data_IF_013985639645
#
_entry.id   IF_013985639645
#
_cell.length_a   1.000
_cell.length_b   1.000
_cell.length_c   1.000
_cell.angle_alpha   90.00
_cell.angle_beta   90.00
_cell.angle_gamma   90.00
#
_symmetry.space_group_name_H-M   'P 1'
#
loop_
_entity.id
_entity.type
_entity.pdbx_description
1 polymer ?
#
# COMPACT_ATOMS: atom_id res chain seq x y z
N UNK A 1 -17.01 -19.83 10.46
CA UNK A 1 -17.06 -18.79 10.72
C UNK A 1 -17.31 -17.85 9.63
N UNK A 2 -18.53 -17.09 9.18
CA UNK A 2 -19.53 -16.77 7.77
C UNK A 2 -19.31 -15.11 7.92
N UNK A 3 -19.78 -14.61 8.90
CA UNK A 3 -20.11 -13.02 9.10
C UNK A 3 -19.18 -12.07 10.14
N UNK A 4 -18.81 -11.04 9.39
CA UNK A 4 -18.19 -10.07 9.75
C UNK A 4 -18.51 -9.60 11.54
N UNK A 5 -19.45 -9.83 12.06
CA UNK A 5 -19.43 -9.19 13.33
C UNK A 5 -19.34 -10.52 14.31
N UNK A 6 -18.33 -11.73 13.88
CA UNK A 6 -17.77 -12.31 14.43
C UNK A 6 -16.45 -12.24 14.45
N UNK A 7 -15.99 -11.35 14.09
CA UNK A 7 -14.41 -11.27 14.09
C UNK A 7 -13.88 -9.66 14.54
N UNK A 8 -12.75 -9.73 15.46
CA UNK A 8 -12.57 -8.39 15.62
C UNK A 8 -12.35 -7.10 14.44
N UNK A 9 -12.85 -5.60 15.30
CA UNK A 9 -13.10 -5.03 13.88
C UNK A 9 -11.26 -4.38 13.33
N UNK A 10 -10.39 -4.57 14.23
CA UNK A 10 -8.91 -4.56 13.31
C UNK A 10 -8.28 -5.42 12.58
N UNK A 11 -8.76 -6.50 12.61
CA UNK A 11 -8.70 -8.10 11.90
C UNK A 11 -9.26 -7.58 10.59
N UNK A 12 -10.32 -7.42 10.90
CA UNK A 12 -11.45 -7.02 9.58
C UNK A 12 -10.41 -6.15 8.65
N UNK A 13 -10.28 -4.73 9.50
CA UNK A 13 -9.57 -3.74 8.70
C UNK A 13 -8.82 -4.09 7.88
N UNK A 14 -7.56 -4.89 8.60
CA UNK A 14 -6.13 -5.08 7.66
C UNK A 14 -6.75 -6.00 6.88
N UNK A 15 -7.59 -7.46 7.00
CA UNK A 15 -7.82 -7.95 5.48
C UNK A 15 -8.63 -7.53 4.25
N UNK A 16 -9.41 -6.36 5.34
CA UNK A 16 -10.26 -5.34 3.62
C UNK A 16 -8.99 -4.50 3.06
N UNK A 17 -8.19 -3.87 3.76
CA UNK A 17 -7.04 -3.00 2.73
C UNK A 17 -5.68 -4.37 1.87
N UNK A 18 -5.56 -5.53 2.63
CA UNK A 18 -5.14 -6.20 1.70
C UNK A 18 -5.55 -6.46 0.71
N UNK A 19 -7.11 -6.98 0.79
CA UNK A 19 -7.59 -7.69 -0.46
C UNK A 19 -8.11 -6.34 -1.17
N UNK A 20 -7.90 -5.09 -0.69
CA UNK A 20 -8.52 -4.14 -1.32
C UNK A 20 -7.14 -3.81 -2.46
N UNK A 21 -5.72 -3.52 -1.72
CA UNK A 21 -4.78 -2.42 -2.35
C UNK A 21 -3.93 -3.83 -3.07
N UNK A 22 -4.26 -5.08 -2.95
CA UNK A 22 -3.40 -6.22 -3.58
C UNK A 22 -4.37 -6.96 -5.19
N UNK A 23 -5.86 -6.37 -4.64
CA UNK A 23 -6.71 -7.04 -6.33
C UNK A 23 -7.67 -5.43 -6.65
N UNK A 24 -8.34 -5.04 -5.99
CA UNK A 24 -9.13 -4.25 -6.29
C UNK A 24 -8.86 -2.65 -6.61
N UNK A 25 -7.66 -2.39 -6.21
CA UNK A 25 -7.11 -1.00 -6.40
C UNK A 25 -6.93 -0.38 -7.65
N UNK A 26 -6.84 -1.02 -8.97
CA UNK A 26 -6.76 -0.81 -9.95
C UNK A 26 -8.07 -0.24 -10.66
N UNK A 27 -9.29 -0.70 -10.34
CA UNK A 27 -10.51 -0.95 -10.44
C UNK A 27 -11.34 0.31 -9.56
N UNK A 28 -10.77 1.25 -8.76
CA UNK A 28 -10.82 2.21 -7.98
C UNK A 28 -12.07 3.58 -8.35
N UNK A 29 -12.19 3.44 -9.48
CA UNK A 29 -13.20 3.94 -10.65
C UNK A 29 -14.44 3.70 -10.72
N UNK A 30 -14.17 2.13 -10.81
CA UNK A 30 -15.48 1.87 -10.70
C UNK A 30 -16.26 1.71 -9.80
N UNK A 31 -15.62 1.52 -8.46
CA UNK A 31 -16.04 0.85 -7.35
C UNK A 31 -16.59 2.40 -6.80
N UNK A 32 -15.53 3.65 -7.03
CA UNK A 32 -16.53 5.13 -6.76
C UNK A 32 -17.70 5.17 -7.68
N UNK A 33 -17.87 4.91 -8.83
CA UNK A 33 -19.11 4.94 -9.61
C UNK A 33 -20.24 3.67 -9.34
N UNK A 34 -19.48 2.58 -8.55
CA UNK A 34 -20.78 1.59 -8.04
C UNK A 34 -21.37 1.90 -7.37
N UNK A 35 -20.65 2.24 -6.01
CA UNK A 35 -21.31 3.26 -5.02
C UNK A 35 -21.72 4.03 -4.90
N UNK A 36 -21.75 5.26 -5.59
CA UNK A 36 -22.48 6.46 -6.90
C UNK A 36 -24.30 5.70 -6.61
N UNK A 37 -24.05 4.47 -7.66
CA UNK A 37 -25.40 4.19 -8.49
C UNK A 37 -25.97 3.23 -6.84
N UNK A 38 -25.18 2.92 -6.17
CA UNK A 38 -25.71 1.99 -5.25
C UNK A 38 -26.62 3.02 -4.41
N UNK A 39 -25.73 4.37 -3.80
CA UNK A 39 -26.66 5.18 -2.63
C UNK A 39 -27.94 6.16 -3.72
N UNK A 40 -27.99 6.16 -4.98
CA UNK A 40 -28.76 6.82 -5.63
C UNK A 40 -30.57 6.05 -5.67
N UNK A 41 -29.80 4.43 -5.79
CA UNK A 41 -30.71 3.47 -5.62
C UNK A 41 -32.15 2.95 -4.11
N UNK A 42 -31.07 4.32 -3.14
CA UNK A 42 -31.93 4.47 -2.17
C UNK A 42 -32.50 2.76 -1.33
N UNK A 43 -31.90 1.73 -1.27
CA UNK A 43 -31.78 0.40 -0.96
C UNK A 43 -31.78 0.73 0.44
N UNK A 44 -32.73 -0.43 1.18
CA UNK A 44 -32.52 -0.58 2.33
C UNK A 44 -31.72 -1.65 2.74
N UNK A 45 -30.00 -2.05 2.67
CA UNK A 45 -29.68 -2.60 2.67
C UNK A 45 -29.30 -3.40 4.27
N UNK A 46 -29.61 -4.76 4.46
CA UNK A 46 -29.51 -4.97 5.69
C UNK A 46 -28.82 -6.29 5.37
N UNK A 47 -27.85 -6.61 4.19
CA UNK A 47 -27.36 -8.01 4.43
C UNK A 47 -26.03 -7.60 3.03
N UNK A 48 -25.09 -7.79 2.80
CA UNK A 48 -23.96 -8.18 1.34
C UNK A 48 -23.15 -9.08 1.89
N UNK A 49 -23.55 -10.11 0.68
CA UNK A 49 -22.92 -11.38 0.83
C UNK A 49 -22.15 -11.11 -0.46
N UNK A 50 -20.43 -11.08 -0.39
CA UNK A 50 -19.90 -10.65 -1.58
C UNK A 50 -19.00 -12.16 -1.96
N UNK A 51 -18.92 -12.14 -3.67
CA UNK A 51 -17.96 -13.33 -3.90
C UNK A 51 -16.57 -13.88 -3.01
N UNK A 52 -15.74 -12.96 -2.76
CA UNK A 52 -14.83 -13.08 -1.71
C UNK A 52 -15.27 -12.53 -0.37
N UNK A 53 -14.32 -13.08 0.47
CA UNK A 53 -14.68 -12.59 2.01
C UNK A 53 -16.03 -12.74 3.17
N UNK A 54 -16.10 -12.03 4.28
CA UNK A 54 -16.80 -12.28 4.79
C UNK A 54 -18.41 -11.61 4.58
N UNK A 55 -20.01 -12.32 5.06
CA UNK A 55 -21.10 -11.83 4.76
C UNK A 55 -21.22 -10.67 6.03
N UNK A 56 -21.37 -9.61 5.08
CA UNK A 56 -21.88 -8.17 6.37
C UNK A 56 -23.20 -8.37 6.55
N UNK A 57 -23.75 -7.89 7.83
CA UNK A 57 -25.28 -8.32 8.00
C UNK A 57 -25.51 -7.13 8.93
N UNK A 58 -26.64 -6.52 9.43
CA UNK A 58 -26.98 -5.13 10.14
C UNK A 58 -26.46 -3.91 9.27
N UNK A 59 -27.18 -2.46 9.29
CA UNK A 59 -27.29 -1.48 8.92
C UNK A 59 -25.95 -1.10 8.91
N UNK A 60 -25.08 -1.18 9.97
CA UNK A 60 -24.24 -0.56 10.54
C UNK A 60 -22.92 -1.15 9.80
N UNK A 61 -23.05 -2.59 10.00
CA UNK A 61 -21.95 -3.65 9.16
C UNK A 61 -21.80 -2.97 7.88
N UNK A 62 -23.18 -2.97 6.91
CA UNK A 62 -23.12 -2.80 5.81
C UNK A 62 -22.77 -1.06 5.22
N UNK A 63 -23.33 -0.08 6.25
CA UNK A 63 -22.70 1.12 6.10
C UNK A 63 -20.82 1.12 6.13
N UNK A 64 -20.43 0.36 7.22
CA UNK A 64 -19.20 0.33 7.38
C UNK A 64 -18.69 -0.23 6.10
N UNK A 65 -18.62 -1.30 5.70
CA UNK A 65 -17.97 -1.74 4.31
C UNK A 65 -17.91 -0.79 3.23
N UNK A 66 -19.38 -0.46 3.18
CA UNK A 66 -19.35 0.53 1.64
C UNK A 66 -18.73 1.92 1.93
N UNK A 67 -18.58 1.94 3.34
CA UNK A 67 -17.79 3.94 3.75
C UNK A 67 -16.04 3.37 3.29
N UNK A 68 -15.63 2.40 4.06
CA UNK A 68 -14.89 1.63 3.95
C UNK A 68 -14.23 1.62 2.13
N UNK A 69 -14.55 0.78 1.46
CA UNK A 69 -14.13 0.62 0.27
C UNK A 69 -14.62 2.02 -0.47
N UNK A 70 -15.05 3.01 -0.09
CA UNK A 70 -15.06 4.31 -0.64
C UNK A 70 -13.52 4.75 -0.09
N UNK A 71 -13.27 5.10 0.90
CA UNK A 71 -12.05 5.69 1.52
C UNK A 71 -11.11 5.07 0.85
N UNK A 72 -10.96 3.69 0.22
CA UNK A 72 -9.72 2.94 -0.33
C UNK A 72 -9.76 3.58 -1.60
N UNK A 73 -10.85 3.72 -2.10
CA UNK A 73 -11.02 4.04 -3.44
C UNK A 73 -10.14 5.07 -3.87
N UNK A 74 -11.05 6.36 -3.03
CA UNK A 74 -10.55 7.62 -2.98
C UNK A 74 -8.88 7.97 -2.53
N UNK A 75 -8.21 7.23 -2.88
CA UNK A 75 -6.89 6.78 -2.47
C UNK A 75 -6.20 8.02 -1.46
N UNK A 76 -6.72 8.91 -0.80
CA UNK A 76 -6.70 10.28 0.29
C UNK A 76 -5.37 9.89 0.82
N UNK A 77 -4.21 10.32 0.51
CA UNK A 77 -2.85 10.76 1.20
C UNK A 77 -3.41 11.02 2.90
N UNK A 78 -2.46 9.80 3.66
CA UNK A 78 -2.58 10.08 4.89
C UNK A 78 -0.90 10.83 5.28
N UNK A 79 -0.99 11.25 6.61
CA UNK A 79 0.67 11.88 7.01
C UNK A 79 1.21 10.78 7.42
N UNK A 80 1.81 9.46 6.93
CA UNK A 80 2.06 8.40 7.01
C UNK A 80 3.31 7.88 6.15
N UNK A 81 4.46 7.58 6.56
CA UNK A 81 5.61 6.86 5.06
C UNK A 81 5.48 5.49 5.50
N UNK A 82 6.05 4.65 3.80
CA UNK A 82 6.25 3.41 4.22
C UNK A 82 7.57 3.58 3.72
N UNK A 83 8.42 3.05 4.43
CA UNK A 83 9.89 2.84 3.48
C UNK A 83 10.29 1.27 3.10
N UNK A 84 10.13 0.77 2.20
CA UNK A 84 10.64 -0.51 1.33
C UNK A 84 12.27 -0.90 0.94
N UNK A 85 12.96 -1.63 1.50
CA UNK A 85 14.27 -1.59 1.41
C UNK A 85 14.52 -3.20 0.57
N UNK A 86 15.81 -3.12 0.27
CA UNK A 86 16.74 -4.16 0.11
C UNK A 86 18.12 -4.07 0.51
N UNK A 87 18.81 -5.18 0.93
CA UNK A 87 19.90 -5.11 1.14
C UNK A 87 21.05 -6.48 1.26
N UNK A 88 22.05 -6.10 0.66
CA UNK A 88 23.40 -6.89 0.71
C UNK A 88 23.78 -7.39 1.95
N UNK A 89 24.23 -5.95 2.78
CA UNK A 89 25.40 -6.16 3.70
C UNK A 89 24.88 -5.42 4.80
N UNK A 90 23.37 -4.89 5.09
CA UNK A 90 22.97 -4.18 5.79
C UNK A 90 23.23 -2.52 5.41
N UNK A 91 23.95 -2.02 4.93
CA UNK A 91 23.96 -0.35 4.07
C UNK A 91 22.74 0.00 4.06
N UNK A 92 22.11 -0.20 3.08
CA UNK A 92 20.75 -0.38 2.87
C UNK A 92 19.50 0.18 4.00
N UNK A 93 19.48 -0.86 4.79
CA UNK A 93 18.82 -0.97 6.15
C UNK A 93 19.08 -0.08 7.32
N UNK A 94 20.66 0.69 7.43
CA UNK A 94 20.79 1.92 8.02
C UNK A 94 20.62 2.71 7.68
N UNK A 95 20.89 2.86 6.54
CA UNK A 95 20.21 4.09 5.42
C UNK A 95 18.23 4.65 5.70
N UNK A 96 17.77 3.42 5.65
CA UNK A 96 16.18 3.05 5.76
C UNK A 96 15.90 4.05 7.37
N UNK A 97 16.85 2.88 7.79
CA UNK A 97 16.28 3.78 9.96
C UNK A 97 16.85 5.11 10.25
N UNK A 98 17.57 5.69 9.70
CA UNK A 98 18.35 7.31 9.49
C UNK A 98 17.44 8.33 8.94
N UNK A 99 16.27 7.47 7.61
CA UNK A 99 15.52 7.94 6.70
C UNK A 99 14.21 8.25 7.75
N UNK A 100 13.93 7.17 8.60
CA UNK A 100 12.94 6.68 9.28
C UNK A 100 12.98 8.24 10.61
N UNK A 101 13.92 8.08 11.24
CA UNK A 101 14.05 8.65 12.47
C UNK A 101 13.81 9.98 12.16
N UNK A 102 14.63 10.43 10.67
CA UNK A 102 14.14 11.75 9.90
C UNK A 102 13.05 12.19 10.21
N UNK A 103 11.65 11.57 9.58
CA UNK A 103 10.74 11.59 9.18
C UNK A 103 9.71 11.71 10.47
N UNK A 104 10.10 10.51 11.70
CA UNK A 104 9.30 10.40 13.15
C UNK A 104 9.68 11.83 13.76
N UNK A 105 11.19 12.45 13.80
CA UNK A 105 11.33 13.76 14.06
C UNK A 105 10.42 14.92 13.63
N UNK A 106 10.03 14.82 12.51
CA UNK A 106 9.04 15.82 12.05
C UNK A 106 7.37 15.31 12.11
N UNK A 107 7.45 14.36 13.09
CA UNK A 107 6.21 13.72 13.11
C UNK A 107 5.36 12.61 12.43
N UNK A 108 6.16 12.84 11.40
CA UNK A 108 5.73 11.40 10.50
C UNK A 108 5.63 10.15 10.63
N UNK A 109 4.73 9.34 11.51
CA UNK A 109 4.80 8.15 11.02
C UNK A 109 5.27 6.58 10.18
N UNK A 110 6.29 6.10 10.39
CA UNK A 110 6.84 5.30 9.32
C UNK A 110 6.84 3.78 9.83
N UNK A 111 6.41 3.11 8.90
CA UNK A 111 6.52 1.65 8.90
C UNK A 111 7.86 1.26 7.53
N UNK A 112 9.00 0.77 8.27
CA UNK A 112 9.73 0.32 7.57
C UNK A 112 9.72 -1.54 7.21
N UNK A 113 9.60 -1.87 6.14
CA UNK A 113 9.95 -3.01 5.41
C UNK A 113 10.96 -3.57 5.12
N UNK A 114 11.86 -4.04 5.16
CA UNK A 114 13.18 -5.34 4.36
C UNK A 114 12.15 -6.19 4.09
N UNK A 115 12.45 -6.52 2.50
CA UNK A 115 11.46 -6.87 1.73
C UNK A 115 12.58 -8.43 1.75
N UNK A 116 13.49 -8.84 1.76
CA UNK A 116 13.89 -10.33 2.30
C UNK A 116 13.02 -11.25 3.34
N UNK A 117 12.56 -10.21 4.11
CA UNK A 117 11.52 -10.91 5.53
C UNK A 117 9.68 -10.53 5.01
N UNK A 118 9.69 -10.20 4.35
CA UNK A 118 8.25 -9.48 4.00
C UNK A 118 7.90 -9.61 2.55
N UNK A 119 6.82 -9.94 2.00
CA UNK A 119 6.07 -10.19 0.49
C UNK A 119 5.66 -8.79 0.08
N UNK A 120 5.91 -8.76 -1.47
CA UNK A 120 5.26 -7.66 -1.84
C UNK A 120 3.99 -6.73 -1.51
N UNK A 121 3.30 -7.90 -1.37
CA UNK A 121 1.88 -7.36 -1.15
C UNK A 121 1.67 -6.72 0.44
N UNK A 122 2.67 -6.94 1.35
CA UNK A 122 2.46 -5.96 2.72
C UNK A 122 2.74 -4.78 2.22
N UNK A 123 3.38 -4.58 1.23
CA UNK A 123 4.36 -2.69 0.92
C UNK A 123 2.64 -2.16 0.34
N UNK A 124 2.32 -3.13 -0.57
CA UNK A 124 0.79 -2.66 -0.93
C UNK A 124 -0.24 -2.37 0.31
N UNK A 125 -0.10 -3.31 1.05
CA UNK A 125 -1.41 -3.45 2.10
C UNK A 125 -0.87 -1.95 3.39
N UNK A 126 -0.18 -1.76 3.18
CA UNK A 126 0.64 -0.73 4.17
C UNK A 126 0.97 0.64 3.19
N UNK A 127 0.40 0.50 2.27
CA UNK A 127 0.39 2.22 0.95
C UNK A 127 -1.08 2.34 1.39
N UNK A 128 -1.88 1.60 1.89
CA UNK A 128 -3.58 2.37 1.88
C UNK A 128 -3.91 2.79 2.91
N UNK A 129 -2.89 3.18 3.88
CA UNK A 129 -2.58 3.82 4.93
C UNK A 129 -1.32 5.06 4.68
N UNK A 130 -0.65 5.23 3.76
CA UNK A 130 0.60 6.31 3.62
C UNK A 130 -0.08 7.09 2.37
N UNK A 131 1.08 8.17 2.73
CA UNK A 131 0.89 9.25 1.79
C UNK A 131 2.12 9.77 0.94
N UNK A 132 3.13 8.49 1.47
CA UNK A 132 4.59 8.85 0.85
C UNK A 132 5.10 7.43 0.75
N UNK A 133 5.90 6.60 -0.70
CA UNK A 133 6.89 5.50 -0.52
C UNK A 133 7.74 5.64 -0.36
N UNK A 134 9.23 5.46 -0.09
CA UNK A 134 10.28 5.78 0.08
C UNK A 134 10.95 4.21 -0.11
N UNK A 135 11.88 4.08 -1.41
CA UNK A 135 12.06 2.85 -2.40
C UNK A 135 13.79 3.03 -1.78
N UNK A 136 14.24 1.77 -1.25
CA UNK A 136 15.96 1.49 -1.06
C UNK A 136 16.56 0.67 -1.98
N UNK A 137 17.70 0.33 -2.49
CA UNK A 137 18.32 -0.31 -3.10
C UNK A 137 19.85 -0.53 -2.94
N UNK A 138 20.65 -1.64 -2.43
CA UNK A 138 21.93 -1.70 -2.97
C UNK A 138 21.91 -1.65 -4.12
N UNK A 139 23.06 -1.17 -5.39
CA UNK A 139 23.06 -0.72 -6.71
C UNK A 139 24.04 -2.59 -6.34
N UNK A 140 23.30 -3.76 -7.78
CA UNK A 140 24.08 -4.66 -7.63
C UNK A 140 23.72 -4.86 -9.36
N UNK A 141 24.32 -5.19 -10.28
CA UNK A 141 25.05 -5.60 -11.39
C UNK A 141 24.45 -4.13 -12.29
N UNK A 142 24.82 -3.32 -11.70
CA UNK A 142 24.21 -2.02 -11.97
C UNK A 142 22.97 -1.85 -12.17
N UNK A 143 22.52 -2.58 -11.39
CA UNK A 143 20.70 -2.42 -11.09
C UNK A 143 20.23 -2.80 -9.76
N UNK A 144 18.75 -2.38 -9.80
CA UNK A 144 18.22 -2.84 -8.38
C UNK A 144 18.59 -3.95 -7.43
N UNK A 145 18.54 -4.20 -6.56
CA UNK A 145 18.28 -5.83 -6.04
C UNK A 145 16.57 -6.78 -6.65
N UNK A 146 17.18 -7.78 -6.93
CA UNK A 146 15.73 -8.12 -7.83
C UNK A 146 14.34 -8.17 -6.66
N UNK A 147 14.60 -8.24 -4.77
CA UNK A 147 13.13 -7.75 -4.28
C UNK A 147 12.97 -6.43 -4.50
N UNK A 148 13.42 -5.74 -4.59
CA UNK A 148 12.98 -4.38 -5.00
C UNK A 148 12.53 -3.95 -7.01
N UNK A 149 12.82 -5.03 -7.55
CA UNK A 149 12.30 -4.77 -9.28
C UNK A 149 11.17 -5.46 -9.12
N UNK A 150 10.97 -6.74 -8.37
CA UNK A 150 8.94 -7.59 -8.07
C UNK A 150 8.66 -6.37 -6.92
N UNK A 151 9.17 -6.10 -6.29
CA UNK A 151 8.22 -5.04 -5.65
C UNK A 151 7.91 -3.67 -6.49
N UNK A 152 8.17 -2.90 -7.36
CA UNK A 152 8.05 -1.74 -8.27
C UNK A 152 7.48 -2.33 -9.70
N UNK A 153 7.62 -3.40 -9.79
CA UNK A 153 6.84 -4.61 -10.95
C UNK A 153 5.51 -4.17 -10.25
N UNK A 154 5.13 -5.06 -9.32
CA UNK A 154 3.79 -5.10 -8.42
C UNK A 154 3.58 -3.85 -8.34
N UNK A 155 3.54 -3.07 -7.75
CA UNK A 155 3.11 -2.16 -7.53
C UNK A 155 2.53 -1.06 -8.84
N UNK A 156 3.52 -1.21 -9.49
CA UNK A 156 3.52 -0.62 -10.87
C UNK A 156 2.00 -1.06 -11.62
N UNK A 157 1.55 -2.53 -11.68
CA UNK A 157 0.52 -3.20 -11.75
C UNK A 157 -0.77 -2.25 -11.44
N UNK A 158 -0.47 -2.74 -9.83
CA UNK A 158 -1.60 -2.13 -8.96
C UNK A 158 -2.07 -0.47 -9.23
N UNK A 159 -1.31 0.36 -9.87
CA UNK A 159 -1.23 1.51 -9.82
C UNK A 159 -2.20 2.44 -8.69
N UNK A 160 -1.11 2.22 -7.58
CA UNK A 160 -1.29 3.44 -6.30
C UNK A 160 -1.35 4.48 -6.88
N UNK A 161 -2.36 5.90 -6.31
CA UNK A 161 -2.25 7.15 -7.10
C UNK A 161 -1.94 8.48 -5.68
N UNK A 162 -2.04 9.27 -5.82
CA UNK A 162 -1.84 10.35 -4.66
C UNK A 162 -0.84 10.00 -3.91
N UNK A 163 0.70 10.00 -4.18
CA UNK A 163 1.74 9.14 -3.72
C UNK A 163 2.79 10.24 -3.60
N UNK A 164 3.71 10.55 -2.62
CA UNK A 164 5.21 11.45 -2.80
C UNK A 164 5.71 9.68 -3.28
N UNK A 165 6.90 9.85 -3.76
CA UNK A 165 7.79 8.69 -3.92
C UNK A 165 9.28 9.44 -3.79
N UNK A 166 10.45 8.55 -3.22
CA UNK A 166 11.17 8.80 -3.00
C UNK A 166 12.37 7.50 -2.97
N UNK A 167 13.88 7.86 -3.62
CA UNK A 167 14.73 6.64 -3.45
C UNK A 167 15.40 7.35 -3.08
N UNK A 168 16.49 6.07 -2.96
CA UNK A 168 17.62 5.71 -1.53
C UNK A 168 18.25 4.66 -2.47
N UNK A 169 19.59 4.51 -2.00
CA UNK A 169 20.74 3.53 -2.06
C UNK A 169 21.62 3.57 -1.95
N UNK A 170 22.79 2.40 -1.42
CA UNK A 170 23.88 2.23 -0.89
C UNK A 170 24.96 1.78 -2.54
N UNK A 171 26.29 1.54 -2.80
CA UNK A 171 26.75 0.95 -3.89
C UNK A 171 28.61 0.89 -2.99
N UNK A 172 28.78 0.34 -4.34
CA UNK A 172 30.85 0.30 -3.87
C UNK A 172 31.45 0.83 -4.82
N UNK A 173 30.87 0.81 -5.82
CA UNK A 173 31.63 1.98 -7.20
C UNK A 173 30.93 2.70 -7.80
N UNK A 174 29.55 2.42 -8.54
CA UNK A 174 28.40 2.49 -9.30
C UNK A 174 27.02 2.66 -8.64
N UNK A 175 26.30 3.61 -8.75
CA UNK A 175 25.26 4.19 -7.89
C UNK A 175 24.00 4.19 -8.54
N UNK A 176 23.86 3.55 -9.33
CA UNK A 176 22.61 3.29 -10.50
C UNK A 176 20.88 3.00 -9.69
N UNK A 177 21.01 2.15 -8.59
CA UNK A 177 20.00 1.85 -7.89
C UNK A 177 18.97 3.12 -7.76
N UNK A 178 18.98 3.78 -7.17
CA UNK A 178 18.25 5.37 -7.30
C UNK A 178 17.56 5.88 -7.72
N UNK A 179 18.59 6.00 -9.21
CA UNK A 179 18.30 6.58 -10.42
C UNK A 179 17.38 5.86 -11.05
N UNK A 180 17.61 4.41 -11.03
CA UNK A 180 16.47 3.36 -11.48
C UNK A 180 14.86 3.23 -10.75
N UNK A 181 15.42 3.55 -9.32
CA UNK A 181 13.90 3.54 -8.69
C UNK A 181 13.10 4.75 -9.24
N UNK A 182 13.54 6.01 -8.89
CA UNK A 182 13.12 7.22 -9.16
C UNK A 182 12.30 7.18 -10.47
N UNK A 183 13.49 6.30 -11.45
CA UNK A 183 12.46 6.14 -12.95
C UNK A 183 11.10 5.38 -13.01
N UNK A 184 11.31 4.65 -12.28
CA UNK A 184 9.89 3.60 -11.64
C UNK A 184 9.05 4.78 -11.14
N UNK A 185 9.26 5.06 -10.36
CA UNK A 185 8.37 5.91 -9.21
C UNK A 185 7.89 7.18 -10.22
N UNK A 186 8.51 7.59 -10.61
CA UNK A 186 8.36 8.59 -11.87
C UNK A 186 6.91 8.05 -12.81
N UNK A 187 7.43 6.77 -13.25
CA UNK A 187 6.23 6.23 -14.10
C UNK A 187 5.21 6.51 -13.83
N UNK A 188 4.48 6.11 -12.39
CA UNK A 188 3.41 5.96 -11.60
C UNK A 188 3.16 6.93 -10.83
N UNK A 189 3.30 8.58 -11.83
CA UNK A 189 3.20 8.93 -11.18
C UNK A 189 3.29 9.86 -9.91
N UNK A 190 4.36 9.36 -9.28
CA UNK A 190 5.17 9.87 -7.45
C UNK A 190 6.39 10.38 -8.03
#
# INVERSE_FOLDING_TARGET
ERFSDQYDRCVLEKAIKEYYYNIVLPFSPQVLKTLELVAALKLDIEMIAPDHGLIWRGKDDCKYILDTYRALAEQKPKQRAVIVYDSMWGSTGIMASAIASGLEDEGVPVRIIDIQKNHHSDVMTELADCGAVIVGSATHNNNVLPGIADVLTYMKGLRPLNRVGAAFGSYGWSGESPKIIQEWLASMNM
#
